data_IF_343449415195
#
_entry.id   IF_343449415195
#
_cell.length_a   1.000
_cell.length_b   1.000
_cell.length_c   1.000
_cell.angle_alpha   90.00
_cell.angle_beta   90.00
_cell.angle_gamma   90.00
#
_symmetry.space_group_name_H-M   'P 1'
#
loop_
_entity.id
_entity.type
_entity.pdbx_description
1 polymer ?
#
# COMPACT_ATOMS: atom_id res chain seq x y z
N UNK A 1 15.48 -7.47 22.09
CA UNK A 1 16.02 -6.29 21.24
C UNK A 1 15.25 -5.60 20.42
N UNK A 2 14.48 -4.63 20.80
CA UNK A 2 13.51 -3.75 20.05
C UNK A 2 13.63 -3.66 18.48
N UNK A 3 12.99 -3.91 17.33
CA UNK A 3 13.55 -3.67 16.48
C UNK A 3 12.57 -2.61 15.88
N UNK A 4 11.36 -2.16 16.48
CA UNK A 4 10.92 -0.96 15.58
C UNK A 4 11.20 0.01 16.80
N UNK A 5 11.85 1.00 16.15
CA UNK A 5 11.77 2.33 16.78
C UNK A 5 10.22 2.57 17.16
N UNK A 6 9.84 3.66 18.31
CA UNK A 6 8.52 4.05 18.14
C UNK A 6 8.65 5.30 17.17
N UNK A 7 7.99 5.31 16.19
CA UNK A 7 7.85 6.50 15.18
C UNK A 7 7.00 6.65 15.15
N UNK A 8 6.60 8.41 15.22
CA UNK A 8 5.30 8.43 15.22
C UNK A 8 5.10 10.10 14.57
N UNK A 9 4.37 10.10 13.54
CA UNK A 9 3.56 11.54 13.25
C UNK A 9 3.90 12.44 14.63
N UNK A 10 4.81 13.08 14.73
CA UNK A 10 4.68 14.34 15.84
C UNK A 10 4.34 15.55 16.12
N UNK A 11 3.56 16.27 16.90
CA UNK A 11 2.72 17.49 16.89
C UNK A 11 3.81 18.20 15.89
N UNK A 12 5.68 18.48 16.35
CA UNK A 12 6.58 18.96 16.15
C UNK A 12 6.57 18.58 14.51
N UNK A 13 6.71 17.68 14.24
CA UNK A 13 6.67 17.14 12.73
C UNK A 13 5.64 17.52 12.16
N UNK A 14 4.46 17.59 12.54
CA UNK A 14 3.05 18.17 11.59
C UNK A 14 3.39 19.78 11.64
N UNK A 15 3.53 20.15 12.86
CA UNK A 15 3.82 21.60 12.51
C UNK A 15 4.61 22.04 11.52
N UNK A 16 6.04 20.94 11.59
CA UNK A 16 6.79 21.78 10.07
C UNK A 16 6.84 21.55 9.12
N UNK A 17 6.07 20.25 8.66
CA UNK A 17 5.36 20.10 7.41
C UNK A 17 4.49 20.64 6.94
N UNK A 18 3.13 21.28 7.80
CA UNK A 18 2.56 22.60 7.82
C UNK A 18 2.91 24.02 6.89
N UNK A 19 4.05 24.26 7.94
CA UNK A 19 4.74 25.15 7.48
C UNK A 19 5.55 25.24 6.00
N UNK A 20 5.70 23.92 5.70
CA UNK A 20 6.69 23.83 4.64
C UNK A 20 5.22 23.84 3.33
N UNK A 21 4.09 22.77 3.91
CA UNK A 21 2.81 23.19 2.29
C UNK A 21 2.60 24.32 2.48
N UNK A 22 2.72 25.02 3.55
CA UNK A 22 1.98 26.56 3.73
C UNK A 22 3.08 27.66 2.82
N UNK A 23 3.91 27.44 2.33
CA UNK A 23 5.03 28.06 1.72
C UNK A 23 5.29 27.71 0.65
N UNK A 24 4.86 26.38 -0.17
CA UNK A 24 4.24 25.93 -1.15
C UNK A 24 2.99 26.90 -1.88
N UNK A 25 2.02 26.73 -0.94
CA UNK A 25 0.37 27.44 -0.90
C UNK A 25 0.65 28.81 -1.86
N UNK A 26 -0.46 28.78 -2.40
CA UNK A 26 -0.70 30.14 -2.67
C UNK A 26 -1.73 30.88 -1.99
N UNK A 27 -1.76 30.86 -0.43
CA UNK A 27 -2.64 31.22 0.19
C UNK A 27 -2.41 33.08 0.66
N UNK A 28 -1.65 33.58 0.10
CA UNK A 28 -1.25 34.89 -0.33
C UNK A 28 -2.25 35.52 -1.21
N UNK A 29 -2.77 34.83 -2.69
CA UNK A 29 -3.87 34.83 -3.39
C UNK A 29 -4.93 34.39 -2.84
N UNK A 30 -5.20 33.63 -2.04
CA UNK A 30 -6.66 33.54 -1.70
C UNK A 30 -7.04 34.28 -0.55
N UNK A 31 -6.30 34.88 0.64
CA UNK A 31 -7.02 35.81 1.45
C UNK A 31 -5.48 37.15 0.90
N UNK A 32 -5.43 37.54 0.92
CA UNK A 32 -5.01 39.10 0.48
C UNK A 32 -4.74 40.01 2.20
N UNK A 33 -5.46 39.96 2.82
CA UNK A 33 -5.73 40.98 3.78
C UNK A 33 -4.49 40.07 4.83
N UNK A 34 -3.41 40.72 5.66
CA UNK A 34 -2.97 40.39 6.31
C UNK A 34 -2.55 39.73 7.26
N UNK A 35 -3.98 40.19 8.22
CA UNK A 35 -4.43 39.59 9.37
C UNK A 35 -5.30 38.47 9.30
N UNK A 36 -6.18 38.42 8.50
CA UNK A 36 -7.09 37.33 8.33
C UNK A 36 -6.55 36.09 7.52
N UNK A 37 -5.39 36.42 6.79
CA UNK A 37 -4.44 35.46 6.46
C UNK A 37 -3.75 34.64 7.59
N UNK A 38 -3.33 35.23 8.65
CA UNK A 38 -2.15 35.26 9.55
C UNK A 38 -3.73 34.47 10.26
N UNK A 39 -4.58 34.66 10.34
CA UNK A 39 -5.95 33.87 11.46
C UNK A 39 -6.21 32.15 10.76
N UNK A 40 -6.27 32.21 9.06
CA UNK A 40 -6.36 31.53 8.51
C UNK A 40 -5.07 30.68 8.61
N UNK A 41 -3.88 30.48 8.60
CA UNK A 41 -2.99 29.97 9.07
C UNK A 41 -2.42 29.20 10.24
N UNK A 42 -3.27 30.00 11.15
CA UNK A 42 -3.15 29.38 12.74
C UNK A 42 -4.35 28.22 12.55
N UNK A 43 -5.37 28.92 11.90
CA UNK A 43 -6.60 27.85 11.60
C UNK A 43 -5.92 26.67 11.52
N UNK A 44 -5.39 26.79 10.47
CA UNK A 44 -4.79 25.89 9.06
C UNK A 44 -4.02 24.70 9.99
N UNK A 45 -3.28 25.28 10.77
CA UNK A 45 -2.32 24.51 11.88
C UNK A 45 -2.30 23.68 12.45
N UNK A 46 -3.85 24.23 13.54
CA UNK A 46 -4.94 22.93 13.94
C UNK A 46 -5.41 21.87 13.63
N UNK A 47 -5.94 21.93 12.10
CA UNK A 47 -6.51 21.08 11.61
C UNK A 47 -6.04 20.31 10.16
N UNK A 48 -4.28 20.78 10.19
CA UNK A 48 -3.70 19.91 9.05
C UNK A 48 -3.29 18.40 9.29
N UNK A 49 -3.44 18.11 10.53
CA UNK A 49 -3.16 16.66 10.49
C UNK A 49 -4.59 15.96 9.89
N UNK A 50 -5.71 16.50 10.28
CA UNK A 50 -6.85 16.01 9.87
C UNK A 50 -6.67 16.06 8.68
N UNK A 51 -6.57 16.84 7.84
CA UNK A 51 -6.82 17.23 6.35
C UNK A 51 -5.45 16.38 5.31
N UNK A 52 -4.13 16.49 6.34
CA UNK A 52 -3.36 15.15 5.90
C UNK A 52 -3.73 13.46 5.71
N UNK A 53 -4.77 13.70 6.82
CA UNK A 53 -5.80 12.06 6.54
C UNK A 53 -6.03 11.74 5.02
N UNK A 54 -7.57 12.73 5.53
CA UNK A 54 -8.10 13.11 4.17
C UNK A 54 -7.14 13.11 2.49
N UNK A 55 -6.67 13.99 2.64
CA UNK A 55 -5.50 13.90 1.18
C UNK A 55 -5.21 12.28 1.16
N UNK A 56 -4.58 11.97 2.34
CA UNK A 56 -4.01 10.19 2.06
C UNK A 56 -4.99 9.01 1.50
N UNK A 57 -6.42 9.57 2.06
CA UNK A 57 -7.49 8.89 1.93
C UNK A 57 -7.80 8.70 0.44
N UNK A 58 -7.89 9.81 -0.22
CA UNK A 58 -8.25 10.21 -1.49
C UNK A 58 -7.45 10.05 -2.50
N UNK A 59 -5.88 10.25 -1.94
CA UNK A 59 -5.25 9.00 -2.98
C UNK A 59 -5.21 8.13 -3.39
N UNK A 60 -6.00 7.44 -2.38
CA UNK A 60 -5.79 5.86 -2.52
C UNK A 60 -7.52 5.60 -3.58
N UNK A 61 -7.95 6.68 -4.08
CA UNK A 61 -9.72 6.74 -4.48
C UNK A 61 -9.51 7.25 -5.73
N UNK A 62 -10.49 6.79 -6.27
CA UNK A 62 -10.85 7.38 -8.07
C UNK A 62 -10.75 6.33 -8.91
N UNK A 63 -11.22 6.69 -10.34
CA UNK A 63 -11.40 5.74 -11.27
C UNK A 63 -9.75 5.59 -11.95
N UNK A 64 -9.26 4.87 -12.20
CA UNK A 64 -8.27 4.95 -13.21
C UNK A 64 -6.83 5.42 -12.26
N UNK A 65 -6.75 5.38 -11.33
CA UNK A 65 -5.53 5.91 -10.68
C UNK A 65 -4.02 5.10 -11.18
N UNK A 66 -3.17 6.02 -11.19
CA UNK A 66 -2.13 5.38 -11.13
C UNK A 66 -1.44 4.68 -10.43
N UNK A 67 -0.83 3.52 -11.29
CA UNK A 67 -0.57 2.42 -9.65
C UNK A 67 0.30 3.36 -8.42
N UNK A 68 1.47 3.77 -9.10
CA UNK A 68 2.65 4.43 -7.92
C UNK A 68 1.77 5.89 -7.55
N UNK A 69 0.76 6.45 -8.14
CA UNK A 69 0.38 7.87 -7.64
C UNK A 69 0.50 7.95 -6.09
N UNK A 70 0.19 9.06 -5.72
CA UNK A 70 0.53 9.64 -3.92
C UNK A 70 -0.20 11.18 -4.10
N UNK A 71 -1.03 11.15 -5.36
CA UNK A 71 -1.76 12.67 -5.42
C UNK A 71 -2.65 12.51 -5.72
N UNK A 72 -4.11 13.35 -5.26
CA UNK A 72 -5.77 12.97 -5.48
C UNK A 72 -5.71 13.34 -6.78
N UNK A 73 -6.49 12.47 -7.47
CA UNK A 73 -6.45 12.94 -9.26
C UNK A 73 -7.82 13.41 -9.11
N UNK A 74 -8.27 13.98 -10.29
CA UNK A 74 -9.71 14.59 -10.36
C UNK A 74 -10.95 13.50 -9.93
N UNK A 75 -10.75 12.66 -10.20
CA UNK A 75 -11.83 11.16 -9.69
C UNK A 75 -11.74 11.12 -7.92
N UNK A 76 -10.63 11.36 -7.39
CA UNK A 76 -10.67 11.04 -5.97
C UNK A 76 -10.81 12.40 -5.80
N UNK A 77 -10.62 14.04 -6.27
CA UNK A 77 -11.45 14.85 -5.02
C UNK A 77 -12.83 15.00 -5.92
N UNK A 78 -12.98 14.32 -7.25
CA UNK A 78 -14.81 14.69 -7.09
C UNK A 78 -15.05 13.55 -5.74
N UNK A 79 -15.13 11.93 -5.41
CA UNK A 79 -15.09 10.96 -4.61
C UNK A 79 -15.35 12.10 -3.50
N UNK A 80 -13.95 12.86 -2.77
CA UNK A 80 -14.02 13.74 -1.79
C UNK A 80 -15.11 14.79 -1.56
N UNK A 81 -15.37 15.09 -2.40
CA UNK A 81 -16.77 16.75 -2.89
C UNK A 81 -17.91 15.77 -2.15
N UNK A 82 -17.92 15.02 -2.97
CA UNK A 82 -19.08 13.43 -2.96
C UNK A 82 -19.53 13.17 -1.08
N UNK A 83 -18.37 12.39 -0.72
CA UNK A 83 -18.01 12.12 0.47
C UNK A 83 -18.45 12.76 1.75
N UNK A 84 -17.78 14.12 1.37
CA UNK A 84 -17.74 15.22 2.34
C UNK A 84 -19.16 16.33 1.99
N UNK A 85 -19.93 15.76 0.89
CA UNK A 85 -21.84 17.08 0.66
C UNK A 85 -20.84 17.92 0.30
N UNK A 86 -19.89 18.50 -0.24
CA UNK A 86 -19.24 20.10 -0.13
C UNK A 86 -19.95 20.87 -1.59
N UNK A 87 -20.72 19.92 -2.26
CA UNK A 87 -21.29 20.91 -3.65
C UNK A 87 -22.97 21.24 -3.23
N UNK A 88 -22.99 22.32 -3.36
CA UNK A 88 -24.17 22.76 -3.16
C UNK A 88 -24.93 23.72 -4.34
N UNK A 89 -25.73 23.01 -4.60
CA UNK A 89 -26.11 23.66 -6.43
C UNK A 89 -26.97 24.56 -6.24
N UNK A 90 -27.59 25.26 -5.06
CA UNK A 90 -28.29 26.59 -4.76
C UNK A 90 -27.37 27.76 -4.40
N UNK A 91 -25.91 27.40 -4.17
CA UNK A 91 -24.97 28.07 -3.95
C UNK A 91 -24.17 28.99 -5.17
N UNK A 92 -24.40 30.66 -5.03
CA UNK A 92 -23.46 31.38 -6.32
C UNK A 92 -22.33 30.45 -6.19
N UNK A 93 -21.26 30.29 -5.14
CA UNK A 93 -20.14 29.43 -5.43
C UNK A 93 -19.78 28.41 -4.87
N UNK A 94 -20.32 27.43 -4.68
CA UNK A 94 -20.33 26.14 -4.21
C UNK A 94 -20.87 24.78 -5.31
N UNK A 95 -21.46 25.28 -6.22
CA UNK A 95 -21.52 24.48 -7.69
C UNK A 95 -20.39 23.13 -7.77
N UNK A 96 -20.67 22.02 -8.76
CA UNK A 96 -19.98 21.55 -9.15
C UNK A 96 -18.85 21.48 -9.87
N UNK A 97 -19.47 23.15 -10.60
CA UNK A 97 -18.36 23.93 -11.83
C UNK A 97 -17.91 25.02 -11.04
N UNK A 98 -18.21 25.29 -9.58
CA UNK A 98 -16.82 26.09 -8.62
C UNK A 98 -15.86 25.10 -8.06
N UNK A 99 -16.19 23.89 -7.89
CA UNK A 99 -15.38 23.01 -7.88
C UNK A 99 -14.58 22.64 -8.58
N UNK A 100 -14.71 22.46 -9.75
CA UNK A 100 -14.04 22.34 -10.82
C UNK A 100 -12.95 23.51 -10.75
N UNK A 101 -13.43 24.77 -10.87
CA UNK A 101 -12.83 26.05 -10.89
C UNK A 101 -11.40 25.64 -9.81
N UNK A 102 -12.02 25.46 -8.49
CA UNK A 102 -11.29 25.32 -6.89
C UNK A 102 -10.10 24.20 -7.66
N UNK A 103 -10.58 23.29 -8.23
CA UNK A 103 -9.12 22.21 -8.57
C UNK A 103 -7.91 22.95 -9.28
N UNK A 104 -8.44 23.47 -10.62
CA UNK A 104 -7.95 24.11 -11.45
C UNK A 104 -6.78 24.90 -10.81
N UNK A 105 -7.84 25.88 -10.09
CA UNK A 105 -6.82 27.20 -9.64
C UNK A 105 -5.71 26.56 -8.25
N UNK A 106 -6.13 25.50 -7.66
CA UNK A 106 -5.17 24.83 -6.72
C UNK A 106 -3.89 24.17 -7.77
N UNK A 107 -4.23 23.49 -8.35
CA UNK A 107 -3.39 22.92 -9.93
C UNK A 107 -2.33 23.52 -10.66
N UNK A 108 -2.63 25.24 -10.50
CA UNK A 108 -2.25 25.83 -11.49
C UNK A 108 -0.68 26.02 -11.11
N UNK A 109 -0.10 25.84 -11.66
CA UNK A 109 1.48 26.03 -11.67
C UNK A 109 2.00 27.30 -12.26
N UNK A 110 2.69 28.10 -11.36
CA UNK A 110 2.51 29.80 -11.05
C UNK A 110 4.25 30.03 -11.65
N UNK A 111 5.34 29.55 -11.28
CA UNK A 111 6.68 29.07 -11.40
C UNK A 111 7.15 28.90 -12.78
N UNK A 112 7.80 29.10 -12.94
CA UNK A 112 8.29 28.83 -14.84
C UNK A 112 9.03 27.41 -14.69
N UNK A 113 9.86 27.47 -13.39
CA UNK A 113 10.31 25.75 -13.10
C UNK A 113 9.28 25.02 -13.01
N UNK A 114 7.86 25.31 -12.61
CA UNK A 114 6.53 24.22 -12.27
C UNK A 114 5.93 24.28 -13.73
N UNK A 115 5.78 25.24 -14.73
CA UNK A 115 5.48 24.90 -16.05
C UNK A 115 6.46 24.11 -16.60
N UNK A 116 7.91 24.11 -16.53
CA UNK A 116 8.83 22.95 -17.40
C UNK A 116 8.84 21.88 -16.77
N UNK A 117 7.86 21.05 -15.56
CA UNK A 117 7.49 20.16 -15.24
C UNK A 117 6.50 19.98 -16.15
N UNK A 118 6.21 18.97 -17.30
CA UNK A 118 5.34 18.53 -17.87
C UNK A 118 4.62 17.98 -16.67
N UNK A 119 3.21 18.24 -16.51
CA UNK A 119 2.62 17.40 -15.00
C UNK A 119 1.30 16.66 -16.02
N UNK A 120 1.66 15.46 -16.63
CA UNK A 120 0.69 14.99 -17.13
C UNK A 120 -0.84 14.35 -16.74
N UNK A 121 -0.96 14.39 -15.17
CA UNK A 121 -1.88 13.83 -14.08
C UNK A 121 -2.67 14.74 -13.78
N UNK A 122 -2.38 16.03 -13.90
CA UNK A 122 -2.92 17.07 -12.74
C UNK A 122 -3.84 17.32 -11.85
N UNK A 123 -2.93 16.61 -10.72
CA UNK A 123 -3.13 15.76 -9.67
C UNK A 123 -2.77 16.76 -8.71
N UNK A 124 -3.69 17.09 -7.61
CA UNK A 124 -3.00 17.64 -6.49
C UNK A 124 -2.70 16.77 -5.53
N UNK A 125 -1.25 17.70 -5.05
CA UNK A 125 -0.38 17.00 -4.25
C UNK A 125 -0.46 17.74 -2.78
N UNK A 126 -0.15 17.82 -1.89
CA UNK A 126 -0.87 17.72 -0.32
C UNK A 126 -0.89 19.02 -0.07
N UNK A 127 -0.14 20.02 -0.82
CA UNK A 127 -0.60 21.34 -0.73
C UNK A 127 -1.28 22.34 -0.99
N UNK A 128 -1.57 21.66 -2.57
CA UNK A 128 -2.78 22.24 -3.33
C UNK A 128 -3.59 21.04 -2.96
N UNK A 129 -4.18 19.91 -2.21
CA UNK A 129 -5.46 19.54 -1.39
C UNK A 129 -5.42 20.67 -0.18
N UNK A 130 -4.42 20.73 0.78
CA UNK A 130 -4.60 22.04 1.55
C UNK A 130 -5.22 23.57 0.95
N UNK A 131 -4.58 23.89 -0.28
CA UNK A 131 -5.72 24.92 -0.97
C UNK A 131 -6.89 24.81 -1.60
N UNK A 132 -7.16 24.09 -2.14
CA UNK A 132 -8.40 23.33 -2.03
C UNK A 132 -9.33 23.57 -0.95
N UNK A 133 -9.05 22.96 0.27
CA UNK A 133 -9.99 23.27 1.50
C UNK A 133 -10.11 24.31 1.92
N UNK A 134 -9.51 25.47 1.64
CA UNK A 134 -9.47 26.81 2.18
C UNK A 134 -9.85 27.56 1.23
N UNK A 135 -9.87 27.35 -0.55
CA UNK A 135 -10.73 28.56 -1.16
C UNK A 135 -12.42 27.58 -1.29
N UNK A 136 -12.79 26.57 -0.67
CA UNK A 136 -14.04 25.76 -0.41
C UNK A 136 -14.66 26.16 0.85
N UNK A 137 -13.84 26.49 2.01
CA UNK A 137 -14.46 27.05 3.29
C UNK A 137 -14.64 28.68 2.58
N UNK A 138 -13.69 29.19 2.60
CA UNK A 138 -14.18 30.85 2.26
C UNK A 138 -14.97 30.89 1.01
N UNK A 139 -15.53 29.93 0.20
CA UNK A 139 -15.92 30.41 -0.99
C UNK A 139 -17.59 29.53 -0.34
N UNK A 140 -17.86 28.84 0.41
CA UNK A 140 -18.94 28.16 1.02
C UNK A 140 -19.52 29.22 2.06
N UNK A 141 -18.57 29.75 3.00
CA UNK A 141 -19.50 30.58 4.14
C UNK A 141 -18.63 32.24 4.06
N UNK A 142 -17.66 32.41 3.26
CA UNK A 142 -17.38 33.73 3.45
C UNK A 142 -17.94 34.42 2.43
N UNK A 143 -17.36 33.77 1.00
CA UNK A 143 -17.88 34.49 -0.23
C UNK A 143 -19.59 33.87 -1.07
N UNK A 144 -20.59 33.99 0.32
CA UNK A 144 -21.78 33.43 0.12
C UNK A 144 -22.67 34.31 0.32
N UNK A 145 -23.46 34.02 0.01
CA UNK A 145 -24.70 35.53 0.06
C UNK A 145 -26.11 34.37 0.55
N UNK A 146 -26.68 35.24 2.08
CA UNK A 146 -25.73 36.19 2.65
C UNK A 146 -24.71 35.53 3.28
N UNK A 147 -24.01 36.30 3.73
CA UNK A 147 -22.54 35.71 4.32
C UNK A 147 -22.47 35.05 5.35
N UNK A 148 -22.53 33.77 5.38
CA UNK A 148 -22.69 33.19 6.94
C UNK A 148 -21.13 33.00 7.91
N UNK A 149 -19.86 33.43 7.43
CA UNK A 149 -19.06 33.57 8.39
C UNK A 149 -17.81 34.78 8.16
N UNK A 150 -17.60 35.37 8.65
CA UNK A 150 -16.98 36.52 8.99
C UNK A 150 -15.16 36.56 8.82
N UNK A 151 -14.58 35.55 9.04
CA UNK A 151 -13.05 35.61 8.71
C UNK A 151 -13.13 33.93 7.67
N UNK A 152 -12.04 33.63 7.19
CA UNK A 152 -11.96 32.86 6.37
C UNK A 152 -11.55 31.53 7.85
N UNK A 153 -10.48 31.94 8.84
CA UNK A 153 -10.37 30.89 9.99
C UNK A 153 -11.92 30.88 10.20
N UNK A 154 -12.73 31.30 10.65
CA UNK A 154 -13.96 30.54 11.00
C UNK A 154 -14.59 29.64 10.34
N UNK A 155 -14.48 30.14 8.87
CA UNK A 155 -15.15 28.88 7.76
C UNK A 155 -14.29 27.78 7.92
N UNK A 156 -13.09 27.98 7.66
CA UNK A 156 -11.86 26.68 7.85
C UNK A 156 -12.53 26.07 9.00
N UNK A 157 -13.01 26.36 10.35
CA UNK A 157 -13.03 26.06 11.64
C UNK A 157 -14.46 25.36 11.40
N UNK A 158 -15.85 25.72 10.69
CA UNK A 158 -16.89 24.88 10.04
C UNK A 158 -16.80 24.17 9.45
N UNK A 159 -16.11 24.63 7.84
CA UNK A 159 -16.13 23.62 7.04
C UNK A 159 -15.59 22.22 7.66
N UNK A 160 -14.51 22.36 8.70
CA UNK A 160 -13.92 20.75 9.26
C UNK A 160 -15.10 20.18 10.34
N UNK A 161 -16.01 21.22 10.90
CA UNK A 161 -16.76 20.35 11.96
C UNK A 161 -17.91 19.79 11.02
N UNK A 162 -18.53 20.69 10.62
CA UNK A 162 -19.69 20.43 9.62
C UNK A 162 -19.49 19.38 9.01
N UNK A 163 -18.45 18.81 7.79
CA UNK A 163 -18.17 18.17 6.73
C UNK A 163 -17.13 17.33 6.77
N UNK A 164 -16.17 17.65 7.19
CA UNK A 164 -14.63 17.27 6.62
C UNK A 164 -14.02 16.31 8.12
N UNK A 165 -14.80 16.50 9.63
CA UNK A 165 -13.94 15.50 10.16
C UNK A 165 -14.79 14.23 10.51
N UNK A 166 -16.36 14.19 10.30
CA UNK A 166 -17.03 12.98 9.97
C UNK A 166 -16.11 12.06 9.21
N UNK A 167 -15.60 12.20 8.10
CA UNK A 167 -15.39 11.35 6.66
C UNK A 167 -13.21 11.31 7.41
N UNK A 168 -12.68 12.17 8.44
CA UNK A 168 -11.20 11.88 8.73
C UNK A 168 -10.89 10.50 9.09
N UNK A 169 -9.63 9.80 8.77
CA UNK A 169 -9.82 8.49 8.99
C UNK A 169 -8.95 8.18 10.46
N UNK A 170 -9.06 7.23 10.99
CA UNK A 170 -8.37 7.23 12.10
C UNK A 170 -6.66 7.33 11.91
N UNK A 171 -6.18 8.04 13.04
CA UNK A 171 -4.79 8.51 13.51
C UNK A 171 -4.00 7.20 12.92
N UNK A 172 -3.39 7.17 11.97
CA UNK A 172 -1.90 5.99 11.90
C UNK A 172 -1.25 5.90 13.05
N UNK A 173 -0.97 6.75 13.84
CA UNK A 173 -0.24 6.71 15.35
C UNK A 173 -0.89 5.99 16.16
N UNK A 174 -2.00 5.84 16.20
CA UNK A 174 -2.81 5.12 17.04
C UNK A 174 -2.81 3.65 16.80
N UNK A 175 -2.62 2.91 15.35
CA UNK A 175 -2.66 1.89 15.17
C UNK A 175 -1.09 1.67 15.51
N UNK A 176 -0.13 2.27 14.87
CA UNK A 176 1.31 1.88 15.68
C UNK A 176 1.30 1.80 17.35
N UNK A 177 0.56 2.74 18.54
CA UNK A 177 1.01 2.56 19.68
C UNK A 177 0.09 1.50 20.10
N UNK A 178 -0.86 1.29 19.87
CA UNK A 178 -1.78 0.48 20.05
C UNK A 178 -1.67 -1.31 19.95
N UNK A 179 -1.10 -1.44 18.80
CA UNK A 179 -0.56 -2.36 18.06
C UNK A 179 1.09 -2.80 17.65
N UNK A 180 1.54 -2.43 16.69
CA UNK A 180 2.79 -2.19 15.82
C UNK A 180 3.97 -2.11 17.17
N UNK A 181 3.58 -0.93 17.98
CA UNK A 181 4.92 -0.84 19.00
C UNK A 181 5.10 -1.99 20.37
N UNK A 182 4.20 -2.71 20.36
CA UNK A 182 4.19 -3.79 20.97
C UNK A 182 5.16 -4.95 21.50
N UNK A 183 5.24 -5.87 22.18
CA UNK A 183 6.49 -6.51 22.25
C UNK A 183 5.80 -7.95 21.68
N UNK A 184 5.19 -8.16 21.98
CA UNK A 184 4.68 -9.17 20.57
C UNK A 184 4.74 -9.39 19.18
N UNK A 185 4.57 -8.32 19.02
CA UNK A 185 4.65 -7.82 17.58
C UNK A 185 6.09 -7.94 17.04
N UNK A 186 6.95 -7.10 18.48
CA UNK A 186 8.30 -7.13 17.56
C UNK A 186 8.82 -8.15 17.84
N UNK A 187 8.51 -9.19 19.12
CA UNK A 187 8.75 -10.68 18.65
C UNK A 187 8.80 -11.35 17.70
N UNK A 188 7.57 -11.37 16.93
CA UNK A 188 6.96 -11.93 15.69
C UNK A 188 7.96 -11.73 14.42
N UNK A 189 8.33 -10.28 14.35
CA UNK A 189 9.05 -9.72 14.02
C UNK A 189 10.37 -10.01 13.64
N UNK A 190 11.25 -10.00 14.84
CA UNK A 190 12.54 -11.01 15.14
C UNK A 190 12.62 -11.76 14.90
N UNK A 191 11.64 -13.15 15.30
CA UNK A 191 11.64 -14.58 14.91
C UNK A 191 11.73 -14.68 13.28
N UNK A 192 10.42 -13.86 12.48
CA UNK A 192 10.86 -14.30 10.99
C UNK A 192 11.38 -13.28 9.81
N UNK A 193 11.52 -12.39 10.83
CA UNK A 193 12.28 -11.11 9.67
C UNK A 193 13.94 -11.43 10.08
N UNK A 194 14.35 -11.39 11.14
CA UNK A 194 15.61 -11.76 11.30
C UNK A 194 16.51 -12.49 11.74
N UNK A 195 15.84 -13.19 12.56
CA UNK A 195 16.40 -14.88 12.47
C UNK A 195 15.90 -16.01 11.55
N UNK A 196 14.71 -15.78 10.47
CA UNK A 196 14.30 -16.84 9.64
C UNK A 196 14.94 -16.07 8.36
N UNK A 197 15.38 -14.73 8.33
CA UNK A 197 16.15 -14.22 6.73
C UNK A 197 15.62 -14.83 6.04
N UNK A 198 14.37 -15.04 5.81
CA UNK A 198 13.09 -15.03 4.23
C UNK A 198 13.11 -13.68 3.45
N UNK A 199 12.29 -12.82 4.69
CA UNK A 199 12.36 -11.37 4.34
C UNK A 199 13.44 -10.75 3.93
N UNK A 200 14.31 -10.44 4.16
CA UNK A 200 16.07 -10.07 3.88
C UNK A 200 16.11 -10.18 3.12
N UNK A 201 16.22 -11.91 2.70
CA UNK A 201 16.57 -12.23 1.38
C UNK A 201 15.40 -11.94 0.17
N UNK A 202 14.30 -12.00 0.40
CA UNK A 202 13.45 -11.43 -0.83
C UNK A 202 13.31 -10.17 -0.91
N UNK A 203 13.74 -9.24 0.15
CA UNK A 203 13.43 -7.66 -0.08
C UNK A 203 14.80 -7.01 -0.31
N UNK A 204 16.08 -7.85 0.06
CA UNK A 204 17.33 -7.79 -0.63
C UNK A 204 17.50 -8.18 -1.77
N UNK A 205 16.61 -9.55 -2.44
CA UNK A 205 16.54 -9.65 -3.89
C UNK A 205 16.12 -8.45 -4.37
N UNK A 206 14.64 -8.08 -4.47
CA UNK A 206 13.53 -7.35 -4.75
C UNK A 206 14.76 -5.78 -4.49
N UNK A 207 15.18 -5.17 -3.49
CA UNK A 207 16.14 -4.22 -3.61
C UNK A 207 17.67 -4.15 -4.21
N UNK A 208 18.25 -4.95 -4.49
CA UNK A 208 19.36 -4.90 -5.00
C UNK A 208 19.05 -5.09 -6.76
N UNK A 209 17.76 -5.12 -7.28
CA UNK A 209 17.40 -5.20 -8.95
C UNK A 209 16.95 -3.17 -8.93
N UNK A 210 16.49 -2.72 -8.00
CA UNK A 210 15.55 -1.79 -8.55
C UNK A 210 15.75 -0.38 -7.48
N UNK A 211 16.01 1.12 -7.37
CA UNK A 211 15.71 1.62 -6.52
C UNK A 211 14.67 2.20 -5.96
N UNK A 212 13.78 1.21 -5.88
CA UNK A 212 12.13 2.03 -6.01
C UNK A 212 11.34 0.40 -5.11
N UNK A 213 12.07 -0.66 -4.23
CA UNK A 213 11.49 -1.77 -3.77
C UNK A 213 10.29 -1.38 -3.23
N UNK A 214 9.71 -0.21 -2.21
CA UNK A 214 9.07 -0.24 -1.55
C UNK A 214 7.69 0.84 -1.92
N UNK A 215 7.73 0.97 -3.80
CA UNK A 215 6.64 1.47 -4.11
C UNK A 215 5.01 0.64 -4.10
N UNK A 216 3.59 1.37 -3.87
CA UNK A 216 2.94 0.90 -4.03
C UNK A 216 2.63 -0.48 -4.56
N UNK A 217 3.22 -0.16 -6.20
CA UNK A 217 3.27 -1.32 -7.36
C UNK A 217 4.00 -2.43 -6.96
N UNK A 218 5.17 -2.05 -6.65
CA UNK A 218 5.67 -3.42 -5.77
C UNK A 218 5.08 -4.56 -4.40
N UNK A 219 4.91 -3.57 -3.75
CA UNK A 219 4.35 -3.94 -2.42
C UNK A 219 3.22 -4.70 -2.64
N UNK A 220 2.08 -4.39 -3.76
CA UNK A 220 0.95 -4.89 -3.99
C UNK A 220 1.36 -6.36 -4.41
N UNK A 221 2.84 -5.98 -5.91
CA UNK A 221 2.73 -7.87 -6.51
C UNK A 221 3.58 -8.42 -5.68
N UNK A 222 4.14 -8.18 -4.30
CA UNK A 222 4.78 -8.66 -3.57
C UNK A 222 3.52 -9.34 -3.00
N UNK A 223 2.90 -8.75 -2.54
CA UNK A 223 1.69 -9.29 -1.50
C UNK A 223 0.55 -10.60 -2.50
N UNK A 224 0.46 -10.01 -4.44
CA UNK A 224 -0.62 -10.90 -5.01
C UNK A 224 0.73 -11.87 -5.24
N UNK A 225 1.86 -11.60 -6.20
CA UNK A 225 2.47 -12.92 -6.55
C UNK A 225 3.79 -13.53 -6.08
N UNK A 226 4.08 -13.07 -5.19
CA UNK A 226 5.53 -13.46 -4.43
C UNK A 226 4.05 -14.50 -3.16
N UNK A 227 3.98 -13.70 -2.20
CA UNK A 227 3.19 -13.49 -1.14
C UNK A 227 2.10 -14.34 -1.48
N UNK A 228 1.07 -14.32 -2.34
CA UNK A 228 -0.21 -14.75 -2.69
C UNK A 228 -1.29 -15.11 -1.85
N UNK A 229 -1.09 -13.04 -1.12
CA UNK A 229 -1.67 -13.02 0.33
C UNK A 229 -3.42 -12.95 0.28
N UNK A 230 -3.69 -12.36 -1.13
CA UNK A 230 -5.12 -12.02 -1.86
C UNK A 230 -6.15 -13.28 -1.68
N UNK A 231 -7.35 -12.77 -1.55
CA UNK A 231 -8.24 -13.35 -1.49
C UNK A 231 -9.78 -12.99 -2.05
N UNK A 232 -11.09 -13.91 -1.39
CA UNK A 232 -12.12 -12.99 -2.03
C UNK A 232 -12.41 -11.64 -0.64
N UNK A 233 -12.08 -11.68 0.17
CA UNK A 233 -12.08 -10.65 1.25
C UNK A 233 -11.14 -9.62 1.01
N UNK A 234 -9.96 -9.81 0.62
CA UNK A 234 -8.95 -8.73 0.65
C UNK A 234 -8.93 -8.97 -0.59
N UNK A 235 -9.02 -8.23 -1.63
CA UNK A 235 -8.47 -7.41 -3.05
C UNK A 235 -7.41 -6.88 -3.21
N UNK A 236 -6.84 -6.89 -4.37
CA UNK A 236 -5.79 -6.11 -4.78
C UNK A 236 -6.08 -4.31 -4.58
N UNK A 237 -7.15 -4.14 -4.65
CA UNK A 237 -7.48 -2.41 -4.43
C UNK A 237 -7.80 -2.43 -2.89
N UNK A 238 -8.02 -3.19 -2.00
CA UNK A 238 -7.80 -2.80 -0.76
C UNK A 238 -6.48 -2.45 0.35
N UNK A 239 -5.00 -3.02 -0.79
CA UNK A 239 -3.87 -2.90 -0.14
C UNK A 239 -3.46 -1.48 -0.44
N UNK A 240 -4.67 -0.09 -1.53
CA UNK A 240 -3.90 0.79 -1.35
C UNK A 240 -4.28 1.84 0.02
N UNK A 241 -5.54 1.30 0.47
CA UNK A 241 -5.91 1.94 1.67
C UNK A 241 -4.77 1.77 2.80
N UNK A 242 -4.51 0.12 3.06
CA UNK A 242 -3.18 -0.21 3.86
C UNK A 242 -1.69 0.50 3.37
N UNK A 243 -1.67 0.82 2.24
CA UNK A 243 0.06 1.51 2.06
C UNK A 243 -0.13 2.77 2.30
N UNK A 244 -1.42 3.53 2.14
CA UNK A 244 -1.08 4.83 2.60
C UNK A 244 -1.56 4.93 4.24
N UNK A 245 -1.85 4.46 5.06
CA UNK A 245 -2.09 4.08 6.14
C UNK A 245 -0.88 3.53 7.24
N UNK A 246 0.28 3.61 6.11
CA UNK A 246 1.48 2.79 6.80
C UNK A 246 2.73 4.22 6.27
N UNK A 247 2.14 5.00 5.68
CA UNK A 247 2.82 6.14 5.66
C UNK A 247 3.49 7.31 6.72
N UNK A 248 4.83 6.85 6.71
CA UNK A 248 4.91 8.42 7.85
C UNK A 248 4.82 9.41 6.88
N UNK A 249 4.49 10.68 8.27
CA UNK A 249 4.83 12.25 7.19
C UNK A 249 5.29 12.46 6.64
N UNK A 250 5.81 13.27 5.52
CA UNK A 250 7.08 13.34 4.90
C UNK A 250 6.58 15.03 5.51
N UNK A 251 8.19 15.52 6.05
CA UNK A 251 8.12 17.18 6.00
C UNK A 251 7.50 18.07 5.02
N UNK A 252 8.58 17.68 3.47
CA UNK A 252 8.23 18.15 2.63
C UNK A 252 7.75 17.13 1.24
N UNK A 253 6.67 17.30 0.71
CA UNK A 253 6.70 16.42 -0.71
C UNK A 253 7.51 16.89 -1.94
N UNK A 254 7.54 18.13 -1.96
CA UNK A 254 8.37 19.02 -3.01
C UNK A 254 9.73 18.73 -3.25
N UNK A 255 10.37 18.26 -1.87
CA UNK A 255 11.89 17.92 -1.97
C UNK A 255 12.35 17.05 -2.86
N UNK A 256 13.86 17.21 -2.93
CA UNK A 256 13.97 16.11 -4.16
C UNK A 256 15.05 15.11 -3.18
N UNK A 257 15.49 14.12 -3.58
CA UNK A 257 14.48 13.57 -4.93
C UNK A 257 12.66 13.28 -4.99
N UNK A 258 12.21 13.61 -5.87
CA UNK A 258 10.68 13.66 -5.89
C UNK A 258 10.00 12.07 -5.35
N UNK A 259 11.05 10.50 -5.65
CA UNK A 259 11.00 9.33 -5.42
C UNK A 259 10.39 9.53 -4.59
N UNK A 260 11.05 9.99 -3.05
CA UNK A 260 10.63 9.70 -1.79
C UNK A 260 9.44 9.99 -0.89
N UNK A 261 8.17 10.88 -1.65
CA UNK A 261 6.95 10.76 -1.47
C UNK A 261 6.12 9.35 -1.99
N UNK A 262 6.84 8.38 -2.97
CA UNK A 262 5.87 7.63 -3.45
C UNK A 262 6.85 5.81 -2.84
N UNK A 263 7.99 5.97 -1.84
CA UNK A 263 8.12 5.02 -1.34
C UNK A 263 8.06 4.70 0.17
N UNK A 264 7.60 3.53 0.73
CA UNK A 264 7.53 2.77 2.25
C UNK A 264 8.83 3.12 2.55
N UNK A 265 9.18 3.41 3.69
CA UNK A 265 10.59 3.22 4.31
C UNK A 265 10.27 1.69 5.12
N UNK A 266 11.48 0.82 5.13
CA UNK A 266 11.34 -0.28 6.19
C UNK A 266 10.20 -0.62 7.13
N UNK A 267 10.10 0.70 7.97
CA UNK A 267 10.12 0.86 9.27
C UNK A 267 8.37 0.04 8.62
N UNK A 268 7.47 1.69 7.96
CA UNK A 268 6.85 1.65 6.92
C UNK A 268 6.23 0.41 6.40
N UNK A 269 7.01 -0.51 5.45
CA UNK A 269 6.72 -1.84 4.96
C UNK A 269 6.48 -3.19 6.12
N UNK A 270 6.99 -2.63 7.63
CA UNK A 270 6.61 -3.86 8.52
C UNK A 270 5.05 -3.53 9.07
N UNK A 271 4.96 -2.15 9.49
CA UNK A 271 3.91 -1.82 9.01
C UNK A 271 2.40 -2.28 8.35
N UNK A 272 2.81 -2.22 7.03
CA UNK A 272 2.14 -2.81 6.14
C UNK A 272 2.12 -4.11 5.82
N UNK A 273 3.00 -5.18 6.57
CA UNK A 273 2.46 -6.38 6.91
C UNK A 273 1.60 -6.50 7.59
N UNK A 274 1.82 -6.04 8.66
CA UNK A 274 0.57 -5.95 9.97
C UNK A 274 -0.63 -5.68 9.69
N UNK A 275 -0.89 -4.43 8.88
CA UNK A 275 -2.24 -3.99 8.61
C UNK A 275 -2.66 -5.16 7.36
N UNK A 276 -1.93 -5.85 6.72
CA UNK A 276 -2.10 -6.74 5.77
C UNK A 276 -2.72 -7.69 6.13
N UNK A 277 -1.89 -8.48 7.46
CA UNK A 277 -2.45 -9.46 8.18
C UNK A 277 -3.33 -9.97 8.97
N UNK A 278 -4.21 -8.31 9.42
CA UNK A 278 -5.16 -7.99 9.95
C UNK A 278 -6.20 -7.70 9.10
N UNK A 279 -5.99 -7.58 7.96
CA UNK A 279 -7.08 -7.34 7.25
C UNK A 279 -7.11 -8.76 6.48
N UNK A 280 -6.73 -9.52 6.24
CA UNK A 280 -6.52 -11.31 5.46
C UNK A 280 -6.89 -12.60 6.70
N UNK A 281 -6.63 -11.96 8.22
CA UNK A 281 -6.85 -12.83 9.39
C UNK A 281 -7.52 -11.80 10.57
N UNK A 282 -9.14 -10.89 9.70
CA UNK A 282 -9.12 -10.59 10.94
C UNK A 282 -9.41 -10.75 12.45
N UNK A 283 -9.02 -10.57 13.79
CA UNK A 283 -9.15 -11.25 14.66
C UNK A 283 -10.62 -10.94 15.42
N UNK A 284 -10.85 -11.74 16.07
CA UNK A 284 -12.30 -12.01 17.22
C UNK A 284 -12.29 -10.80 18.15
N UNK A 285 -11.52 -10.36 18.47
CA UNK A 285 -10.67 -9.22 19.69
C UNK A 285 -10.05 -8.28 18.76
N UNK A 286 -10.11 -7.29 19.34
CA UNK A 286 -8.73 -5.94 19.13
C UNK A 286 -7.50 -6.39 19.75
N UNK A 287 -7.28 -7.24 20.20
CA UNK A 287 -6.17 -7.62 20.94
C UNK A 287 -4.87 -7.66 20.63
N UNK A 288 -3.76 -7.16 20.89
CA UNK A 288 -2.17 -7.14 20.77
C UNK A 288 -2.03 -8.51 20.52
N UNK A 289 -2.02 -9.57 21.33
CA UNK A 289 -2.31 -10.95 20.96
C UNK A 289 -2.84 -11.49 19.76
N UNK A 290 -4.12 -11.44 19.48
CA UNK A 290 -4.80 -12.05 18.36
C UNK A 290 -3.64 -11.14 16.83
N UNK A 291 -3.53 -9.79 16.71
CA UNK A 291 -2.84 -9.39 16.51
C UNK A 291 -1.46 -9.92 16.08
N UNK A 292 -0.97 -10.30 16.96
CA UNK A 292 0.51 -11.42 16.83
C UNK A 292 0.36 -12.36 16.52
N UNK A 293 -1.03 -13.01 16.27
CA UNK A 293 -1.66 -14.59 15.94
C UNK A 293 -1.72 -14.00 14.36
N UNK A 294 -2.46 -12.98 14.19
CA UNK A 294 -2.89 -12.95 12.81
C UNK A 294 -1.63 -12.38 11.63
N UNK A 295 -0.48 -12.04 12.33
CA UNK A 295 0.76 -11.68 11.90
C UNK A 295 1.51 -13.00 11.40
N UNK A 296 1.71 -13.72 12.58
CA UNK A 296 2.29 -15.08 12.68
C UNK A 296 1.70 -15.95 11.52
N UNK A 297 -0.03 -16.24 11.22
CA UNK A 297 -0.53 -16.87 10.26
C UNK A 297 -0.08 -16.39 9.08
N UNK A 298 0.50 -14.93 8.91
CA UNK A 298 0.66 -14.08 7.21
C UNK A 298 2.10 -14.99 7.21
N UNK A 299 3.24 -14.59 8.63
CA UNK A 299 4.17 -15.28 8.10
C UNK A 299 4.15 -16.57 8.02
N UNK A 300 4.24 -17.76 8.51
CA UNK A 300 3.92 -19.29 8.52
C UNK A 300 3.61 -19.48 7.10
N UNK A 301 2.26 -19.13 7.03
CA UNK A 301 1.29 -19.66 5.48
C UNK A 301 1.48 -18.98 3.93
N UNK A 302 1.95 -17.78 4.16
CA UNK A 302 2.43 -17.19 3.29
C UNK A 302 3.93 -16.68 2.38
N UNK A 303 4.66 -16.75 3.60
CA UNK A 303 6.15 -16.08 3.63
C UNK A 303 7.16 -16.99 3.74
N UNK A 304 6.80 -17.85 4.91
CA UNK A 304 7.63 -19.02 5.48
C UNK A 304 7.38 -20.71 4.53
N UNK A 305 6.13 -20.46 4.26
CA UNK A 305 5.55 -21.34 3.57
C UNK A 305 6.06 -22.03 2.45
N UNK A 306 6.45 -20.80 1.26
CA UNK A 306 7.31 -21.40 0.57
C UNK A 306 8.60 -22.23 0.35
N UNK A 307 9.39 -22.13 1.04
CA UNK A 307 10.98 -22.84 1.39
C UNK A 307 10.74 -23.96 1.68
N UNK A 308 9.63 -24.36 2.78
CA UNK A 308 9.16 -25.77 3.16
C UNK A 308 8.55 -26.51 2.07
N UNK A 309 7.72 -25.68 1.26
CA UNK A 309 7.27 -26.06 0.24
C UNK A 309 7.92 -26.26 -0.89
N UNK A 310 9.19 -25.73 -1.19
CA UNK A 310 10.35 -25.99 -1.96
C UNK A 310 11.06 -27.74 -1.66
N UNK A 311 11.40 -27.32 -0.56
CA UNK A 311 11.81 -28.25 0.15
C UNK A 311 11.21 -29.73 0.08
N UNK A 312 9.93 -29.32 0.79
CA UNK A 312 9.14 -30.78 0.73
C UNK A 312 9.20 -31.44 -0.57
N UNK A 313 8.94 -30.53 -1.84
CA UNK A 313 8.55 -31.03 -3.04
C UNK A 313 9.78 -31.77 -3.75
N UNK A 314 10.87 -31.37 -3.51
CA UNK A 314 12.18 -31.47 -4.05
C UNK A 314 12.85 -32.59 -2.97
N UNK A 315 12.22 -32.91 -2.01
CA UNK A 315 12.36 -34.29 -1.07
C UNK A 315 11.77 -35.27 -1.77
N UNK A 316 10.33 -34.73 -1.87
CA UNK A 316 9.62 -35.85 -2.86
C UNK A 316 9.59 -36.15 -4.12
N UNK A 317 9.90 -35.26 -4.63
CA UNK A 317 10.78 -35.41 -5.89
C UNK A 317 11.89 -36.38 -5.83
N UNK A 318 12.93 -36.23 -5.50
CA UNK A 318 13.88 -37.30 -5.20
C UNK A 318 13.67 -38.71 -4.86
N UNK A 319 12.88 -38.52 -3.69
CA UNK A 319 12.35 -39.81 -3.13
C UNK A 319 11.53 -40.65 -3.99
N UNK A 320 11.07 -40.28 -5.23
CA UNK A 320 10.10 -41.01 -6.15
C UNK A 320 11.29 -41.29 -7.30
N UNK A 321 12.38 -40.59 -7.40
CA UNK A 321 13.33 -40.88 -8.40
C UNK A 321 14.31 -41.80 -7.95
N UNK A 322 14.46 -42.10 -6.99
CA UNK A 322 14.88 -42.95 -5.91
C UNK A 322 14.10 -44.48 -5.81
N UNK A 323 13.24 -44.14 -5.77
CA UNK A 323 12.16 -45.44 -5.57
C UNK A 323 11.67 -45.96 -7.00
N UNK A 324 11.99 -45.04 -8.15
CA UNK A 324 11.71 -45.94 -9.64
C UNK A 324 12.64 -45.98 -10.00
N UNK A 325 14.19 -45.68 -9.44
CA UNK A 325 15.51 -46.12 -9.92
C UNK A 325 15.51 -47.51 -9.51
N UNK A 326 15.37 -47.70 -8.09
CA UNK A 326 15.62 -48.99 -6.88
C UNK A 326 14.40 -49.94 -7.73
N UNK A 327 13.09 -49.65 -8.35
CA UNK A 327 12.58 -50.32 -8.92
C UNK A 327 12.92 -51.05 -10.45
N UNK A 328 13.73 -50.00 -10.86
CA UNK A 328 14.09 -50.76 -12.44
C UNK A 328 15.01 -51.48 -12.06
N UNK A 329 15.76 -51.49 -11.40
CA UNK A 329 16.98 -52.50 -10.71
C UNK A 329 16.89 -53.72 -10.51
N UNK A 330 15.29 -53.91 -9.61
CA UNK A 330 14.73 -54.55 -8.61
C UNK A 330 13.74 -55.70 -10.42
N UNK A 331 13.21 -54.62 -11.00
CA UNK A 331 12.68 -55.62 -12.49
C UNK A 331 13.99 -56.30 -13.29
N UNK A 332 15.15 -56.54 -13.17
CA UNK A 332 16.18 -57.84 -13.53
C UNK A 332 15.50 -58.95 -13.80
N UNK A 333 15.57 -59.04 -15.00
CA UNK A 333 15.09 -61.01 -15.02
C UNK A 333 15.59 -61.92 -13.81
N UNK A 334 14.64 -62.33 -13.22
CA UNK A 334 15.29 -63.56 -13.25
C UNK A 334 16.22 -64.58 -13.92
N UNK A 335 17.23 -65.06 -13.57
CA UNK A 335 17.54 -65.99 -14.34
C UNK A 335 16.67 -67.27 -14.39
N UNK A 336 15.50 -67.28 -13.58
CA UNK A 336 14.68 -68.34 -13.63
C UNK A 336 13.92 -68.35 -14.76
N UNK A 337 13.59 -67.31 -15.36
CA UNK A 337 12.44 -67.07 -16.12
C UNK A 337 13.07 -67.20 -18.13
N UNK A 338 14.44 -67.71 -17.83
CA UNK A 338 14.99 -67.37 -18.96
C UNK A 338 15.29 -69.05 -19.19
N UNK A 339 15.55 -69.84 -19.33
CA UNK A 339 15.62 -71.45 -18.96
C UNK A 339 14.15 -71.84 -18.99
N UNK A 340 12.86 -71.93 -18.85
CA UNK A 340 11.91 -72.58 -19.51
C UNK A 340 11.55 -71.91 -20.92
N UNK A 341 11.81 -70.59 -21.12
CA UNK A 341 11.58 -70.32 -22.95
C UNK A 341 12.49 -71.01 -23.93
N UNK A 342 13.91 -72.19 -23.33
CA UNK A 342 14.48 -72.61 -24.40
C UNK A 342 13.96 -74.01 -24.21
N UNK A 343 13.85 -74.93 -23.40
CA UNK A 343 12.94 -76.05 -23.39
C UNK A 343 12.35 -76.17 -24.45
N UNK A 344 11.30 -75.54 -24.94
CA UNK A 344 9.83 -75.54 -25.54
C UNK A 344 10.30 -75.30 -27.26
N UNK A 345 11.61 -74.50 -27.64
CA UNK A 345 11.56 -74.60 -28.82
C UNK A 345 12.77 -75.23 -29.17
N UNK A 346 13.31 -76.66 -28.64
CA UNK A 346 14.06 -77.43 -29.37
C UNK A 346 13.54 -79.11 -29.63
N UNK A 347 12.41 -78.87 -29.56
CA UNK A 347 11.36 -80.05 -29.84
C UNK A 347 10.68 -80.20 -31.33
N UNK A 348 10.93 -79.16 -32.53
CA UNK A 348 10.34 -79.09 -33.35
C UNK A 348 11.75 -78.72 -34.35
N UNK A 349 12.95 -79.79 -34.54
CA UNK A 349 13.50 -79.72 -35.63
C UNK A 349 14.16 -81.19 -35.98
N UNK A 350 12.99 -82.32 -36.38
CA UNK A 350 14.23 -83.29 -37.53
C UNK A 350 14.44 -83.22 -38.49
N UNK A 351 15.65 -83.51 -38.98
CA UNK A 351 16.18 -83.19 -40.19
C UNK A 351 15.48 -84.18 -41.19
N UNK A 352 15.32 -83.69 -42.42
CA UNK A 352 15.62 -84.00 -44.08
C UNK A 352 16.86 -84.72 -44.12
N UNK A 353 17.09 -85.80 -44.34
CA UNK A 353 18.22 -86.76 -45.29
C UNK A 353 16.92 -87.68 -46.17
N UNK A 354 17.21 -88.03 -47.46
CA UNK A 354 18.26 -88.31 -48.74
C UNK A 354 17.52 -88.09 -49.69
N UNK A 355 18.16 -87.95 -50.75
CA UNK A 355 17.66 -88.81 -52.50
C UNK A 355 18.44 -90.24 -52.52
N UNK A 356 18.33 -90.37 -53.21
CA UNK A 356 18.87 -90.64 -54.46
C UNK A 356 17.87 -90.47 -56.26
N UNK A 357 18.44 -90.87 -56.93
CA UNK A 357 18.88 -91.39 -58.69
C UNK A 357 17.35 -90.93 -59.00
#
# INVERSE_FOLDING_TARGET
>A
MKILYSQVDTDALVAKAYAVDLKHSKVDRIVRDVDRRRELEAAGAIHYRAITHLYRKYCARGVRVAVDQVSVSLSGFNDFLSDCRLIDESSERCKASDMDNVFVAANLEVTEEAKQQDNPDRSLTRFEFLECVFRIAINKYCNCKPVECESPALALHRIMDEHLMPMVPPDPNDFRTSYLYKEEISDCFLEYVVLNCTLPTVAITAALGNRGVWRFKNSSNLCKETFHVLDDKLKQRDLRDLFFASKMLLLDEMAPPEVQKKLLYFTDFLELLLRVALARYPPSSPTVADAAIALQTLFVRHICAKEKLVETFQHSADKVRVLGAISRLERRPSKKGMLQRKASAKALQSPSDTPPA
#
